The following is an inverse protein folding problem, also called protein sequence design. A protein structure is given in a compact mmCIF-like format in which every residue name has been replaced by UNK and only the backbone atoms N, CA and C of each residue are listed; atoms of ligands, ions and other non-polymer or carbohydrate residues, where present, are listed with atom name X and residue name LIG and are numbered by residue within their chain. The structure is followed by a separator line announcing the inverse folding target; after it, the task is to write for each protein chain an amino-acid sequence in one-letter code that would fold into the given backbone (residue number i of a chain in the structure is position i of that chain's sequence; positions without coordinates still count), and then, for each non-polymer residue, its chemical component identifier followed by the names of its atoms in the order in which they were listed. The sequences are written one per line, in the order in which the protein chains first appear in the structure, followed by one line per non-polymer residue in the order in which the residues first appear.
data_IF_690914711294
#
_entry.id   IF_690914711294
#
_cell.length_a   1.000
_cell.length_b   1.000
_cell.length_c   1.000
_cell.angle_alpha   90.00
_cell.angle_beta   90.00
_cell.angle_gamma   90.00
#
_symmetry.space_group_name_H-M   'P 1'
#
loop_
_entity.id
_entity.type
_entity.pdbx_description
1 polymer ?
#
# COMPACT_ATOMS: atom_id res chain seq x y z
N UNK A 1 -34.29 -2.45 -28.69
CA UNK A 1 -32.94 -3.34 -27.78
C UNK A 1 -32.41 -2.63 -27.11
N UNK A 2 -32.21 -2.19 -25.59
CA UNK A 2 -31.82 -1.05 -25.23
C UNK A 2 -31.23 -1.61 -24.17
N UNK A 3 -29.47 -1.37 -24.23
CA UNK A 3 -28.63 -2.30 -23.34
C UNK A 3 -28.56 -1.23 -22.69
N UNK A 4 -28.77 -1.73 -21.31
CA UNK A 4 -28.43 -1.16 -20.15
C UNK A 4 -27.03 -0.91 -19.87
N UNK A 5 -26.68 0.22 -19.75
CA UNK A 5 -24.90 0.84 -19.23
C UNK A 5 -24.79 -0.40 -17.23
N UNK A 6 -23.97 -1.10 -17.51
CA UNK A 6 -23.66 -1.83 -16.04
C UNK A 6 -23.22 -1.08 -15.18
N UNK A 7 -23.40 -0.30 -14.55
CA UNK A 7 -22.90 0.21 -13.55
C UNK A 7 -21.55 0.12 -12.85
N UNK A 8 -20.72 1.58 -12.83
CA UNK A 8 -19.62 1.53 -12.59
C UNK A 8 -19.49 1.65 -10.88
N UNK A 9 -20.46 1.43 -10.54
CA UNK A 9 -20.17 1.86 -8.93
C UNK A 9 -19.72 0.84 -7.59
N UNK A 10 -19.60 -0.39 -8.69
CA UNK A 10 -18.98 -1.47 -7.15
C UNK A 10 -17.43 -1.53 -7.44
N UNK A 11 -17.12 -0.91 -8.42
CA UNK A 11 -15.60 -0.92 -8.50
C UNK A 11 -15.10 0.20 -8.17
N UNK A 12 -15.89 1.48 -8.06
CA UNK A 12 -15.43 2.66 -7.73
C UNK A 12 -15.32 2.57 -6.12
N UNK A 13 -16.53 1.83 -5.36
CA UNK A 13 -16.42 1.45 -4.14
C UNK A 13 -15.42 0.72 -3.58
N UNK A 14 -14.93 -0.69 -4.25
CA UNK A 14 -13.85 -1.09 -4.03
C UNK A 14 -12.77 -0.40 -4.00
N UNK A 15 -12.11 0.49 -5.11
CA UNK A 15 -11.35 1.43 -4.76
C UNK A 15 -11.24 2.60 -3.53
N UNK A 16 -12.30 2.73 -3.80
CA UNK A 16 -12.46 4.00 -2.19
C UNK A 16 -12.17 3.26 -0.62
N UNK A 17 -12.86 2.12 -0.36
CA UNK A 17 -12.67 1.20 0.61
C UNK A 17 -11.34 0.90 0.47
N UNK A 18 -10.35 0.49 -0.41
CA UNK A 18 -9.08 0.06 -0.62
C UNK A 18 -7.98 1.08 -0.04
N UNK A 19 -8.05 2.52 -0.66
CA UNK A 19 -7.84 3.64 0.15
C UNK A 19 -8.16 3.99 0.89
N UNK A 20 -9.13 4.06 1.72
CA UNK A 20 -9.13 4.15 3.32
C UNK A 20 -8.97 3.44 4.13
N UNK A 21 -8.76 2.10 3.96
CA UNK A 21 -8.08 1.07 4.67
C UNK A 21 -6.59 1.47 4.77
N UNK A 22 -5.76 1.90 3.43
CA UNK A 22 -4.61 2.30 3.16
C UNK A 22 -4.07 3.57 4.37
N UNK A 23 -5.27 4.55 4.53
CA UNK A 23 -4.97 5.58 5.59
C UNK A 23 -4.85 5.45 6.87
N UNK A 24 -5.81 4.18 6.76
CA UNK A 24 -6.27 4.23 8.33
C UNK A 24 -5.10 3.00 8.84
N UNK A 25 -4.58 1.64 7.68
CA UNK A 25 -2.94 1.27 8.14
C UNK A 25 -2.02 1.83 8.03
N UNK A 26 -1.90 3.49 7.99
CA UNK A 26 -0.81 4.51 8.32
C UNK A 26 -0.68 4.96 9.41
N UNK A 27 -1.97 5.28 10.19
CA UNK A 27 -2.17 5.70 10.97
C UNK A 27 -1.84 4.91 12.36
N UNK A 28 -2.45 3.41 12.26
CA UNK A 28 -1.84 2.45 13.04
C UNK A 28 -0.62 2.07 12.52
N UNK A 29 0.24 2.31 11.98
CA UNK A 29 1.63 2.13 12.06
C UNK A 29 2.20 3.14 12.74
N UNK A 30 1.79 4.29 12.14
CA UNK A 30 2.33 5.60 13.03
C UNK A 30 2.45 5.24 14.56
N UNK A 31 1.08 4.85 15.21
CA UNK A 31 0.39 4.49 16.41
C UNK A 31 1.49 3.17 16.91
N UNK A 32 2.17 2.41 15.91
CA UNK A 32 2.49 0.91 16.78
C UNK A 32 3.33 1.55 17.92
N UNK A 33 3.70 0.52 18.75
CA UNK A 33 4.17 0.68 20.06
C UNK A 33 5.78 -0.29 19.56
N UNK A 34 5.99 -1.58 18.59
CA UNK A 34 6.77 -1.37 18.43
C UNK A 34 7.48 -1.04 17.03
N UNK A 35 8.91 -1.83 16.18
CA UNK A 35 8.93 -1.12 15.14
C UNK A 35 8.65 -2.60 14.21
N UNK A 36 8.58 -4.02 14.50
CA UNK A 36 8.04 -4.75 13.73
C UNK A 36 6.63 -4.82 13.53
N UNK A 37 5.65 -4.44 14.33
CA UNK A 37 4.36 -3.85 14.08
C UNK A 37 4.17 -2.78 13.40
N UNK A 38 4.97 -1.42 13.92
CA UNK A 38 4.58 -0.77 12.36
C UNK A 38 5.26 -1.38 11.19
N UNK A 39 6.36 -1.82 10.58
CA UNK A 39 6.73 -2.50 9.74
C UNK A 39 5.67 -2.96 9.14
N UNK A 40 5.16 -4.26 10.07
CA UNK A 40 4.11 -5.02 9.70
C UNK A 40 2.74 -4.10 8.73
N UNK A 41 2.15 -3.50 9.63
CA UNK A 41 1.16 -2.52 9.42
C UNK A 41 1.52 -1.44 8.30
N UNK A 42 2.45 -0.78 8.22
CA UNK A 42 2.90 0.03 6.96
C UNK A 42 2.92 -1.16 5.63
N UNK A 43 3.79 -2.37 5.35
CA UNK A 43 3.53 -3.06 4.54
C UNK A 43 2.50 -3.10 4.07
N UNK A 44 1.00 -3.73 4.69
CA UNK A 44 -0.37 -4.24 4.63
C UNK A 44 -1.26 -2.81 4.05
N UNK A 45 -0.60 -1.76 4.59
CA UNK A 45 -1.17 -0.66 3.98
C UNK A 45 -0.81 -0.29 2.91
N UNK A 46 0.46 -0.93 2.20
CA UNK A 46 1.39 -0.63 0.83
C UNK A 46 0.43 -1.61 0.44
N UNK A 47 -0.01 -2.95 0.18
CA UNK A 47 -0.69 -3.99 -0.57
C UNK A 47 -1.93 -3.23 -0.29
N UNK A 48 -2.48 -2.69 0.31
CA UNK A 48 -3.72 -2.27 -0.40
C UNK A 48 -4.14 -1.41 -1.20
N UNK A 49 -2.94 0.01 -0.87
CA UNK A 49 -2.69 0.71 -2.14
C UNK A 49 -2.33 0.28 -3.22
N UNK A 50 -1.92 -0.60 -3.72
CA UNK A 50 -1.72 -1.51 -4.61
C UNK A 50 -2.87 -2.08 -5.41
N UNK A 51 -2.95 -2.80 -4.40
CA UNK A 51 -4.81 -3.43 -4.69
C UNK A 51 -5.77 -2.30 -5.34
N UNK A 52 -5.72 -1.53 -5.11
CA UNK A 52 -6.77 -0.34 -5.36
C UNK A 52 -6.49 0.27 -6.84
N UNK A 53 -5.19 -0.06 -7.10
CA UNK A 53 -4.74 0.24 -8.57
C UNK A 53 -5.28 -0.67 -9.15
N UNK A 54 -4.91 -2.04 -9.02
CA UNK A 54 -5.65 -3.51 -9.39
C UNK A 54 -6.54 -3.19 -9.72
N UNK A 55 -7.90 -2.98 -8.86
CA UNK A 55 -9.43 -2.88 -8.70
C UNK A 55 -9.21 -2.24 -9.95
N UNK A 56 -8.97 -0.61 -9.92
CA UNK A 56 -9.41 0.24 -10.76
C UNK A 56 -9.13 -0.94 -12.42
N UNK A 57 -8.28 -0.86 -12.54
CA UNK A 57 -7.58 -1.15 -13.92
C UNK A 57 -8.30 -2.65 -14.09
N UNK A 58 -9.06 -3.23 -13.72
CA UNK A 58 -9.69 -4.71 -13.36
C UNK A 58 -10.91 -4.50 -14.37
N UNK A 59 -10.91 -3.45 -15.06
CA UNK A 59 -12.21 -3.46 -15.58
C UNK A 59 -11.36 -3.08 -17.26
N UNK A 60 -10.72 -2.81 -17.59
CA UNK A 60 -9.53 -3.19 -18.62
C UNK A 60 -9.00 -4.09 -19.14
N UNK A 61 -8.60 -5.03 -17.91
CA UNK A 61 -7.66 -6.53 -18.21
C UNK A 61 -8.65 -7.72 -17.23
N UNK A 62 -9.20 -8.40 -18.07
CA UNK A 62 -9.62 -10.07 -17.30
C UNK A 62 -8.55 -10.73 -16.62
N UNK A 63 -8.93 -10.97 -14.96
CA UNK A 63 -8.09 -11.33 -14.53
C UNK A 63 -7.31 -12.64 -14.38
N UNK A 64 -6.17 -12.73 -14.33
CA UNK A 64 -5.43 -14.27 -14.92
C UNK A 64 -4.78 -14.45 -13.27
N UNK A 65 -5.48 -15.17 -12.53
CA UNK A 65 -5.00 -16.08 -11.20
C UNK A 65 -4.30 -15.31 -10.43
N UNK A 66 -4.49 -15.36 -9.21
CA UNK A 66 -3.25 -15.29 -7.85
C UNK A 66 -1.84 -14.82 -8.30
N UNK A 67 -1.81 -13.81 -8.81
CA UNK A 67 -0.76 -13.14 -8.65
C UNK A 67 -0.09 -12.38 -7.76
N UNK A 68 1.40 -12.60 -7.44
CA UNK A 68 1.95 -10.96 -6.47
C UNK A 68 1.71 -9.89 -7.08
N UNK A 69 0.85 -8.51 -6.14
CA UNK A 69 0.41 -7.83 -6.74
C UNK A 69 1.74 -6.87 -7.06
N UNK A 70 2.59 -6.60 -6.81
CA UNK A 70 3.88 -6.45 -7.05
C UNK A 70 4.22 -6.82 -8.30
N UNK A 71 4.43 -7.93 -9.03
CA UNK A 71 4.50 -8.60 -10.14
C UNK A 71 3.13 -8.22 -10.99
N UNK A 72 2.10 -7.76 -10.99
CA UNK A 72 1.26 -7.56 -11.58
C UNK A 72 1.37 -5.64 -11.65
N UNK A 73 1.50 -4.71 -10.56
CA UNK A 73 1.68 -3.36 -10.54
C UNK A 73 2.44 -2.97 -11.88
N UNK A 74 3.50 -3.41 -12.30
CA UNK A 74 4.19 -2.51 -13.07
C UNK A 74 3.37 -2.21 -15.02
N UNK A 75 2.60 -3.61 -14.93
CA UNK A 75 1.83 -3.62 -15.99
C UNK A 75 0.71 -3.11 -16.11
N UNK A 76 -0.08 -2.32 -15.26
CA UNK A 76 -1.35 -1.37 -15.34
C UNK A 76 -0.69 0.00 -14.40
N UNK A 77 0.25 0.36 -13.91
CA UNK A 77 0.77 1.17 -13.55
C UNK A 77 2.38 1.66 -13.66
N UNK A 78 3.21 1.68 -14.69
CA UNK A 78 4.36 1.46 -15.03
C UNK A 78 5.27 2.67 -14.25
N UNK A 79 4.17 3.73 -13.75
CA UNK A 79 4.93 4.63 -13.23
C UNK A 79 5.53 4.29 -11.91
N UNK A 80 4.71 3.40 -11.48
CA UNK A 80 4.87 2.53 -9.79
C UNK A 80 5.79 1.38 -9.84
N UNK A 81 6.24 0.94 -11.16
CA UNK A 81 7.19 -0.09 -11.14
C UNK A 81 8.31 0.31 -9.96
N UNK A 82 8.91 1.10 -9.99
CA UNK A 82 9.97 1.29 -9.19
C UNK A 82 9.85 0.82 -7.29
N UNK A 83 8.53 1.35 -7.68
CA UNK A 83 7.99 0.90 -6.04
C UNK A 83 7.42 -0.44 -5.85
N UNK A 84 6.92 -1.11 -7.22
CA UNK A 84 6.69 -2.54 -7.10
C UNK A 84 8.03 -3.65 -6.83
N UNK A 85 9.40 -2.62 -7.13
CA UNK A 85 10.68 -3.75 -6.79
C UNK A 85 11.40 -3.17 -5.29
N UNK A 86 10.76 -2.25 -4.88
CA UNK A 86 11.09 -1.78 -3.78
C UNK A 86 10.34 -2.22 -3.14
N UNK A 87 9.45 -2.56 -2.86
CA UNK A 87 8.29 -3.48 -1.98
C UNK A 87 8.20 -5.18 -1.94
N UNK A 88 8.52 -5.24 -3.15
CA UNK A 88 9.28 -6.76 -3.52
C UNK A 88 10.42 -7.02 -2.68
N UNK A 89 11.01 -6.13 -2.44
CA UNK A 89 12.38 -6.24 -1.50
C UNK A 89 12.15 -6.50 -0.23
N UNK A 90 11.27 -5.49 0.38
CA UNK A 90 10.51 -5.47 1.94
C UNK A 90 10.28 -6.32 2.71
N UNK A 91 9.48 -7.33 1.78
CA UNK A 91 8.59 -8.85 1.78
C UNK A 91 9.93 -9.53 2.43
N UNK A 92 11.00 -10.10 1.60
CA UNK A 92 12.23 -10.49 1.75
C UNK A 92 12.33 -10.40 2.92
N UNK A 93 12.93 -8.86 3.58
CA UNK A 93 13.61 -8.41 4.64
C UNK A 93 12.71 -8.80 5.65
N UNK A 94 11.40 -8.98 5.36
CA UNK A 94 10.82 -9.47 6.60
C UNK A 94 10.21 -10.74 6.96
N UNK A 95 10.88 -11.02 5.93
CA UNK A 95 11.20 -12.93 6.29
C UNK A 95 12.35 -12.87 7.02
N UNK A 96 13.27 -12.24 6.90
CA UNK A 96 14.35 -12.67 7.46
C UNK A 96 14.42 -11.99 9.36
N UNK A 97 13.29 -11.27 9.66
CA UNK A 97 13.15 -11.04 10.93
C UNK A 97 11.86 -11.65 11.35
N UNK A 98 10.98 -12.00 10.82
CA UNK A 98 9.96 -13.69 11.19
C UNK A 98 11.11 -14.78 11.89
N UNK A 99 12.20 -14.61 10.91
CA UNK A 99 13.22 -15.80 11.59
C UNK A 99 14.30 -15.87 12.56
N UNK A 100 13.85 -14.19 13.18
CA UNK A 100 15.16 -13.96 13.69
C UNK A 100 16.29 -13.28 13.56
N UNK A 101 16.76 -13.81 12.11
CA UNK A 101 17.93 -13.21 11.64
C UNK A 101 18.40 -11.94 11.23
N UNK A 102 16.98 -11.10 11.30
CA UNK A 102 17.68 -9.60 11.45
C UNK A 102 16.69 -8.91 12.41
N UNK A 103 16.99 -7.94 13.25
CA UNK A 103 16.32 -7.04 13.82
C UNK A 103 16.08 -5.82 13.06
N UNK A 104 14.64 -5.73 13.19
CA UNK A 104 14.23 -4.21 12.58
C UNK A 104 14.46 -3.11 13.74
N UNK A 105 15.47 -2.08 13.54
CA UNK A 105 15.40 -0.47 14.12
C UNK A 105 13.82 0.06 13.91
N UNK A 106 14.11 1.03 15.13
CA UNK A 106 12.95 2.13 14.82
C UNK A 106 12.59 2.79 13.50
N UNK A 107 13.52 3.24 13.20
CA UNK A 107 14.49 4.02 11.80
C UNK A 107 14.29 3.54 10.91
N UNK A 108 14.28 1.85 10.62
CA UNK A 108 13.70 1.58 9.67
C UNK A 108 12.36 1.54 9.26
N UNK A 109 11.50 1.19 10.31
CA UNK A 109 10.21 1.14 10.25
C UNK A 109 9.17 2.39 9.90
N UNK A 110 10.29 3.63 10.31
CA UNK A 110 9.83 4.92 10.34
C UNK A 110 10.13 5.34 8.94
N UNK A 111 11.37 4.53 8.20
CA UNK A 111 11.47 4.89 7.02
C UNK A 111 10.30 4.24 6.21
N UNK A 112 9.89 2.81 6.22
CA UNK A 112 8.91 2.28 5.80
C UNK A 112 7.55 3.15 5.67
N UNK A 113 7.46 3.68 6.92
CA UNK A 113 6.14 4.44 6.52
C UNK A 113 5.69 5.94 6.14
N UNK A 114 7.32 6.83 5.84
CA UNK A 114 7.24 7.62 5.01
C UNK A 114 7.20 7.34 3.45
N UNK A 115 7.96 6.08 3.09
CA UNK A 115 8.20 5.50 1.51
C UNK A 115 6.69 5.44 1.44
N UNK A 116 5.46 4.56 2.30
CA UNK A 116 4.45 4.19 1.70
C UNK A 116 3.22 4.99 1.92
N UNK A 117 3.40 6.23 2.64
CA UNK A 117 2.83 7.57 2.55
C UNK A 117 3.16 8.34 1.13
N UNK A 118 4.49 8.49 0.78
CA UNK A 118 5.00 8.78 -0.32
C UNK A 118 4.11 8.34 -1.76
N UNK A 119 4.51 6.67 -1.51
CA UNK A 119 3.63 5.51 -2.41
C UNK A 119 2.22 5.93 -2.52
N UNK A 120 1.65 5.90 -2.01
CA UNK A 120 0.13 6.21 -1.32
C UNK A 120 -0.25 7.61 -2.36
N UNK A 121 0.61 8.59 -2.29
CA UNK A 121 0.40 9.90 -3.09
C UNK A 121 0.57 9.54 -4.61
N UNK A 122 1.04 8.79 -5.21
CA UNK A 122 1.32 8.49 -6.26
C UNK A 122 0.09 7.57 -6.74
N UNK A 123 0.04 6.84 -5.70
CA UNK A 123 -1.61 5.82 -6.17
C UNK A 123 -2.72 6.55 -6.36
N UNK A 124 -2.78 7.88 -5.48
CA UNK A 124 -3.92 8.50 -5.84
C UNK A 124 -4.15 9.69 -7.02
N UNK A 125 -2.83 9.93 -7.47
CA UNK A 125 -2.11 10.97 -8.62
C UNK A 125 -2.43 9.97 -9.57
N UNK A 126 -1.92 8.63 -9.38
CA UNK A 126 -2.78 7.78 -10.73
C UNK A 126 -3.95 7.83 -10.95
N UNK A 127 -4.98 7.07 -9.73
CA UNK A 127 -6.06 7.14 -9.59
C UNK A 127 -7.13 8.18 -9.79
N UNK A 128 -6.58 9.43 -10.18
CA UNK A 128 -7.04 10.61 -10.11
C UNK A 128 -7.99 11.44 -8.94
N UNK A 129 -7.43 11.01 -7.97
CA UNK A 129 -7.92 10.88 -6.43
C UNK A 129 -7.68 12.05 -5.75
N UNK A 130 -7.92 13.10 -5.26
CA UNK A 130 -7.38 14.22 -4.30
C UNK A 130 -6.56 13.67 -3.10
N UNK A 131 -5.55 13.92 -2.55
CA UNK A 131 -5.05 13.86 -1.41
C UNK A 131 -5.34 14.92 -0.37
N UNK A 132 -5.88 14.55 0.76
CA UNK A 132 -6.59 15.22 1.47
C UNK A 132 -5.71 15.64 2.65
N UNK A 133 -4.95 15.24 3.49
CA UNK A 133 -3.45 14.81 4.46
C UNK A 133 -2.84 14.14 4.36
N UNK A 134 -1.82 14.55 4.82
CA UNK A 134 -0.10 14.19 5.04
C UNK A 134 -0.20 13.50 5.99
N UNK A 135 -0.10 12.01 6.59
CA UNK A 135 0.15 11.71 8.07
C UNK A 135 1.59 11.42 8.33
N UNK A 136 2.78 12.03 7.72
CA UNK A 136 3.78 11.79 8.43
C UNK A 136 4.05 12.50 10.11
N UNK A 137 2.97 13.88 9.99
CA UNK A 137 3.26 14.81 11.40
C UNK A 137 2.96 13.96 12.55
N UNK A 138 2.58 12.52 12.81
CA UNK A 138 2.08 11.83 13.98
C UNK A 138 2.93 10.53 14.39
N UNK A 139 4.38 10.24 13.68
CA UNK A 139 5.27 9.05 13.64
C UNK A 139 6.06 9.93 15.66
N UNK A 140 5.26 9.21 16.37
CA UNK A 140 5.58 8.91 17.71
C UNK A 140 7.00 8.81 18.46
N UNK A 141 8.02 9.12 18.74
CA UNK A 141 9.04 8.30 19.22
C UNK A 141 9.26 7.36 19.80
N UNK A 142 9.37 6.28 19.39
CA UNK A 142 9.30 4.87 19.90
C UNK A 142 10.35 4.99 20.63
N UNK A 143 10.20 5.43 22.61
CA UNK A 143 10.93 5.31 23.30
C UNK A 143 11.95 3.91 23.29
N UNK A 144 12.66 3.30 22.67
CA UNK A 144 13.69 2.38 22.55
C UNK A 144 13.95 2.27 24.48
N UNK A 145 13.42 0.98 25.45
CA UNK A 145 13.38 0.29 26.32
C UNK A 145 14.65 0.14 26.64
#
# INVERSE_FOLDING_TARGET
MSAHPVSPAPVAATVLDLVDRTRIGLLQACHAETAEERYRLAHLAALRAAAAVLAADARRTPRSGPRNVWAVLPGVAPELAEWADFFAGTARRRGQVETGALLLSTREADDLVRQVEAFLELVLAHLGLPMVESFTACVAPTNAG
#
